data_IF_017573379857
#
_entry.id   IF_017573379857
#
_cell.length_a   1.000
_cell.length_b   1.000
_cell.length_c   1.000
_cell.angle_alpha   90.00
_cell.angle_beta   90.00
_cell.angle_gamma   90.00
#
_symmetry.space_group_name_H-M   'P 1'
#
loop_
_entity.id
_entity.type
_entity.pdbx_description
1 polymer ?
#
# COMPACT_ATOMS: atom_id res chain seq x y z
N UNK A 1 -19.49 -10.71 9.09
CA UNK A 1 -19.49 -11.92 8.81
C UNK A 1 -19.09 -12.53 7.19
N UNK A 2 -18.08 -11.76 6.70
CA UNK A 2 -17.63 -12.05 5.84
C UNK A 2 -16.37 -12.67 5.28
N UNK A 3 -15.84 -12.93 6.87
CA UNK A 3 -14.35 -13.19 6.92
C UNK A 3 -14.13 -14.93 6.15
N UNK A 4 -15.26 -15.73 6.27
CA UNK A 4 -14.74 -16.97 5.97
C UNK A 4 -14.70 -17.41 4.57
N UNK A 5 -15.57 -16.38 3.53
CA UNK A 5 -15.91 -16.85 2.11
C UNK A 5 -14.64 -16.43 1.32
N UNK A 6 -14.31 -15.35 2.11
CA UNK A 6 -12.87 -14.64 1.72
C UNK A 6 -11.89 -15.29 2.02
N UNK A 7 -11.50 -15.91 2.86
CA UNK A 7 -10.45 -17.46 3.34
C UNK A 7 -10.59 -18.19 1.93
N UNK A 8 -11.85 -18.56 1.62
CA UNK A 8 -12.02 -19.82 1.07
C UNK A 8 -11.59 -19.30 -0.25
N UNK A 9 -11.93 -18.24 -0.90
CA UNK A 9 -11.83 -17.72 -2.14
C UNK A 9 -10.36 -17.65 -2.32
N UNK A 10 -9.51 -16.95 -0.99
CA UNK A 10 -8.08 -16.97 -1.34
C UNK A 10 -7.27 -18.32 -1.49
N UNK A 11 -7.77 -19.45 -0.58
CA UNK A 11 -7.41 -20.77 -0.44
C UNK A 11 -7.74 -21.53 -1.97
N UNK A 12 -8.84 -21.14 -2.06
CA UNK A 12 -9.11 -21.36 -3.82
C UNK A 12 -7.96 -20.73 -5.13
N UNK A 13 -7.93 -19.85 -5.15
CA UNK A 13 -6.99 -19.41 -5.77
C UNK A 13 -5.45 -19.27 -5.63
N UNK A 14 -4.64 -19.85 -4.44
CA UNK A 14 -3.37 -19.92 -4.37
C UNK A 14 -3.45 -21.58 -4.43
N UNK A 15 -4.57 -22.35 -4.70
CA UNK A 15 -4.35 -23.74 -4.54
C UNK A 15 -4.16 -23.64 -6.21
N UNK A 16 -4.66 -23.01 -6.87
CA UNK A 16 -5.14 -23.16 -8.67
C UNK A 16 -3.43 -22.54 -8.96
N UNK A 17 -2.88 -21.67 -8.49
CA UNK A 17 -1.29 -21.26 -8.63
C UNK A 17 -0.22 -22.09 -7.96
N UNK A 18 -0.67 -22.93 -7.49
CA UNK A 18 0.16 -24.16 -6.95
C UNK A 18 0.04 -25.14 -7.89
N UNK A 19 -1.08 -25.66 -8.58
CA UNK A 19 -1.37 -26.47 -9.77
C UNK A 19 -0.43 -26.11 -10.59
N UNK A 20 -0.55 -24.65 -11.28
CA UNK A 20 -0.01 -24.16 -12.70
C UNK A 20 1.34 -24.60 -12.34
N UNK A 21 2.16 -24.15 -11.51
CA UNK A 21 3.37 -24.11 -10.87
C UNK A 21 3.75 -25.75 -10.73
N UNK A 22 3.15 -26.54 -10.61
CA UNK A 22 3.34 -28.27 -10.14
C UNK A 22 3.33 -28.51 -12.03
N UNK A 23 2.39 -28.07 -12.74
CA UNK A 23 2.20 -28.71 -13.53
C UNK A 23 3.52 -27.76 -15.17
N UNK A 24 4.29 -26.68 -14.68
CA UNK A 24 4.74 -25.94 -15.42
C UNK A 24 6.20 -27.10 -14.97
N UNK A 25 6.48 -27.24 -13.82
CA UNK A 25 7.79 -28.09 -13.33
C UNK A 25 7.89 -29.40 -13.86
N UNK A 26 6.63 -30.32 -13.86
CA UNK A 26 6.29 -31.68 -14.36
C UNK A 26 6.77 -31.63 -16.00
N UNK A 27 6.35 -30.27 -17.01
CA UNK A 27 6.28 -30.40 -18.19
C UNK A 27 8.24 -30.18 -18.28
N UNK A 28 8.77 -29.11 -17.54
CA UNK A 28 10.11 -28.82 -17.71
C UNK A 28 11.14 -29.82 -17.14
N UNK A 29 10.33 -30.92 -16.32
CA UNK A 29 11.72 -32.03 -15.83
C UNK A 29 10.68 -33.02 -15.21
N UNK A 30 9.52 -33.94 -15.64
CA UNK A 30 9.47 -34.36 -15.71
C UNK A 30 8.60 -35.23 -14.23
N UNK A 31 9.43 -35.92 -13.54
CA UNK A 31 9.13 -36.18 -11.89
C UNK A 31 10.22 -35.19 -10.94
N UNK A 32 11.22 -34.54 -11.56
CA UNK A 32 12.20 -34.17 -10.79
C UNK A 32 12.00 -32.82 -10.58
N UNK A 33 11.46 -32.35 -11.96
CA UNK A 33 10.75 -30.65 -12.12
C UNK A 33 9.19 -30.65 -11.36
N UNK A 34 8.40 -31.85 -11.14
CA UNK A 34 7.24 -31.66 -10.18
C UNK A 34 8.02 -31.45 -8.96
N UNK A 35 8.99 -32.47 -8.32
CA UNK A 35 9.68 -32.16 -7.04
C UNK A 35 10.06 -30.91 -6.75
N UNK A 36 10.75 -30.50 -7.45
CA UNK A 36 11.52 -28.88 -7.40
C UNK A 36 10.54 -27.66 -7.15
N UNK A 37 9.41 -27.61 -8.24
CA UNK A 37 8.27 -27.47 -8.13
C UNK A 37 7.40 -27.67 -6.96
N UNK A 38 7.06 -28.66 -6.34
CA UNK A 38 6.21 -28.66 -4.98
C UNK A 38 7.23 -27.71 -3.87
N UNK A 39 8.65 -28.29 -3.74
CA UNK A 39 9.45 -27.85 -2.81
C UNK A 39 9.21 -26.20 -3.07
N UNK A 40 9.43 -25.24 -4.30
CA UNK A 40 9.18 -24.16 -4.21
C UNK A 40 7.75 -23.92 -4.04
N UNK A 41 6.89 -24.45 -4.33
CA UNK A 41 5.85 -23.68 -3.96
C UNK A 41 5.25 -23.43 -2.73
N UNK A 42 5.87 -25.00 -1.97
CA UNK A 42 6.00 -25.11 0.14
C UNK A 42 6.48 -23.67 0.15
N UNK A 43 8.01 -23.08 -0.41
CA UNK A 43 8.80 -22.30 0.22
C UNK A 43 8.21 -20.84 0.49
N UNK A 44 7.50 -20.52 -1.20
CA UNK A 44 6.84 -19.73 -1.75
C UNK A 44 5.74 -19.23 -0.35
N UNK A 45 4.75 -20.62 -0.55
CA UNK A 45 3.45 -20.17 0.58
C UNK A 45 3.95 -20.13 1.83
N UNK A 46 4.76 -20.34 2.35
CA UNK A 46 5.54 -20.12 3.77
C UNK A 46 5.85 -18.53 3.73
N UNK A 47 6.26 -18.14 3.16
CA UNK A 47 6.88 -16.72 2.81
C UNK A 47 5.74 -16.14 2.78
N UNK A 48 4.99 -16.09 1.97
CA UNK A 48 3.86 -15.16 1.59
C UNK A 48 2.71 -15.11 3.39
N UNK A 49 2.82 -16.09 3.81
CA UNK A 49 2.45 -16.36 5.18
C UNK A 49 3.18 -15.64 6.36
N UNK A 50 4.54 -15.38 6.35
CA UNK A 50 5.26 -14.92 7.11
C UNK A 50 6.25 -13.70 6.97
N UNK A 51 5.34 -12.86 5.16
CA UNK A 51 5.28 -11.73 4.86
C UNK A 51 4.17 -10.73 5.57
N UNK A 52 4.54 -9.70 6.28
CA UNK A 52 3.58 -8.51 6.10
C UNK A 52 3.79 -7.50 6.44
N UNK A 53 3.59 -6.52 6.68
CA UNK A 53 3.98 -4.90 6.95
C UNK A 53 4.37 -4.29 7.96
N UNK A 54 4.56 -5.06 8.58
CA UNK A 54 5.43 -4.56 10.54
C UNK A 54 6.51 -4.35 9.87
N UNK A 55 7.60 -5.31 9.19
CA UNK A 55 9.01 -4.66 9.16
C UNK A 55 9.01 -2.68 8.71
N UNK A 56 8.36 -2.21 7.90
CA UNK A 56 8.31 -0.97 7.32
C UNK A 56 7.76 0.09 8.79
N UNK A 57 7.34 -0.44 9.64
CA UNK A 57 7.13 0.74 11.42
C UNK A 57 7.97 0.59 11.66
N UNK A 58 9.02 -0.47 11.11
CA UNK A 58 10.56 -0.24 12.21
C UNK A 58 11.62 0.92 11.53
N UNK A 59 11.23 1.63 10.30
CA UNK A 59 11.96 1.87 9.23
C UNK A 59 11.01 3.87 9.81
N UNK A 60 10.13 3.73 10.34
CA UNK A 60 10.00 5.17 10.76
C UNK A 60 10.05 5.59 12.61
N UNK A 61 10.29 6.44 12.81
CA UNK A 61 10.04 7.47 14.47
C UNK A 61 8.74 7.53 14.93
N UNK A 62 8.14 6.44 15.51
CA UNK A 62 6.59 6.06 15.49
C UNK A 62 6.11 6.61 16.66
N UNK A 63 5.24 7.78 17.17
CA UNK A 63 4.83 8.31 17.85
C UNK A 63 3.26 7.70 18.22
N UNK A 64 3.13 7.26 19.18
CA UNK A 64 1.60 6.87 19.19
C UNK A 64 1.27 7.99 19.97
N UNK A 65 -0.50 8.62 19.94
CA UNK A 65 -0.72 9.63 19.98
C UNK A 65 -1.83 8.56 21.31
N UNK A 66 -1.30 8.79 22.49
CA UNK A 66 -2.08 8.73 23.66
C UNK A 66 -2.63 9.77 24.38
N UNK A 67 -4.59 9.65 24.77
CA UNK A 67 -4.65 10.87 25.69
C UNK A 67 -4.89 11.81 24.97
N UNK A 68 -4.13 13.07 24.67
CA UNK A 68 -4.59 14.42 24.17
C UNK A 68 -4.14 14.49 22.43
N UNK A 69 -4.87 14.38 22.17
CA UNK A 69 -5.57 14.57 20.46
C UNK A 69 -5.39 16.41 20.08
N UNK A 70 -4.67 17.46 20.01
CA UNK A 70 -4.36 18.62 19.86
C UNK A 70 -4.87 19.00 18.62
N UNK A 71 -4.70 17.93 17.48
CA UNK A 71 -5.48 18.47 16.26
C UNK A 71 -6.70 17.44 15.90
N UNK A 72 -7.34 17.11 16.82
CA UNK A 72 -9.09 16.33 17.13
C UNK A 72 -8.76 15.38 15.79
N UNK A 73 -7.20 14.67 15.59
CA UNK A 73 -7.47 13.65 14.38
C UNK A 73 -8.44 12.69 14.83
N UNK A 74 -8.20 11.58 16.23
CA UNK A 74 -8.58 10.24 16.54
C UNK A 74 -10.28 10.66 16.34
N UNK A 75 -10.70 11.79 16.47
CA UNK A 75 -11.92 12.03 16.46
C UNK A 75 -12.70 11.94 14.53
N UNK A 76 -11.65 12.09 13.59
CA UNK A 76 -11.79 12.43 12.50
C UNK A 76 -11.63 10.99 11.88
N UNK A 77 -10.75 10.57 12.55
CA UNK A 77 -10.53 8.66 11.97
C UNK A 77 -11.45 8.16 12.82
N UNK A 78 -12.40 7.98 13.74
CA UNK A 78 -13.28 7.49 13.95
C UNK A 78 -14.34 7.78 13.20
N UNK A 79 -14.99 9.27 13.03
CA UNK A 79 -15.82 9.33 12.14
C UNK A 79 -15.62 8.76 10.69
N UNK A 80 -14.63 8.84 10.21
CA UNK A 80 -14.35 7.80 8.88
C UNK A 80 -14.51 6.72 9.10
N UNK A 81 -13.76 5.54 10.39
CA UNK A 81 -14.53 4.49 10.62
C UNK A 81 -15.92 4.09 10.65
N UNK A 82 -16.30 4.82 11.00
CA UNK A 82 -18.33 4.90 11.17
C UNK A 82 -18.43 4.79 9.66
N UNK A 83 -18.20 5.92 8.90
CA UNK A 83 -18.77 5.16 7.83
C UNK A 83 -18.61 4.81 7.08
N UNK A 84 -17.50 4.29 6.83
CA UNK A 84 -16.50 3.01 6.13
C UNK A 84 -17.33 1.74 6.92
N UNK A 85 -17.87 1.62 7.68
CA UNK A 85 -18.05 0.14 8.65
C UNK A 85 -16.55 -0.35 8.93
N UNK A 86 -16.20 0.00 9.30
CA UNK A 86 -14.45 -0.96 9.36
C UNK A 86 -14.11 -0.48 10.76
N UNK A 87 -13.29 -1.57 11.56
CA UNK A 87 -12.79 -1.33 12.78
C UNK A 87 -11.70 0.03 13.00
N UNK A 88 -11.33 0.42 14.01
CA UNK A 88 -10.76 1.67 13.93
C UNK A 88 -9.23 1.30 14.33
N UNK A 89 -8.24 1.80 12.74
CA UNK A 89 -7.01 1.48 12.35
C UNK A 89 -6.36 1.97 13.49
N UNK A 90 -4.99 1.17 13.84
CA UNK A 90 -4.04 1.79 14.53
C UNK A 90 -3.27 3.55 14.00
N UNK A 91 -3.36 4.38 15.18
CA UNK A 91 -2.78 5.56 14.67
C UNK A 91 -1.65 6.34 15.35
N UNK A 92 -0.65 6.38 14.04
CA UNK A 92 0.93 6.71 14.73
C UNK A 92 1.13 8.13 13.96
N UNK A 93 1.72 8.76 15.03
CA UNK A 93 2.31 10.23 13.90
C UNK A 93 4.09 9.85 13.62
N UNK A 94 4.66 10.28 12.64
CA UNK A 94 5.72 9.79 12.66
C UNK A 94 6.51 11.23 12.20
N UNK A 95 7.14 11.21 13.09
CA UNK A 95 9.15 12.34 13.05
C UNK A 95 9.32 12.25 11.96
N UNK A 96 9.39 13.07 11.03
CA UNK A 96 9.81 13.31 9.43
C UNK A 96 10.30 14.30 8.78
N UNK A 97 11.39 14.95 8.33
CA UNK A 97 11.14 16.04 7.44
C UNK A 97 10.56 15.50 6.18
N UNK A 98 10.15 14.91 5.58
CA UNK A 98 8.96 14.39 4.48
C UNK A 98 7.91 14.48 4.84
N UNK A 99 7.23 14.96 3.89
CA UNK A 99 5.57 15.29 4.22
C UNK A 99 4.92 13.43 3.59
N UNK A 100 4.12 13.06 4.42
CA UNK A 100 3.90 11.77 3.75
C UNK A 100 2.42 11.45 4.92
N UNK A 101 1.35 10.84 4.20
CA UNK A 101 0.21 9.82 4.78
C UNK A 101 0.73 9.10 4.02
N UNK A 102 0.72 7.38 4.97
CA UNK A 102 1.14 5.88 4.78
C UNK A 102 -0.42 5.35 5.26
N UNK A 103 -0.62 4.28 4.89
CA UNK A 103 -1.68 2.83 5.28
C UNK A 103 -1.37 2.08 5.36
N UNK A 104 -1.34 0.99 6.14
CA UNK A 104 -0.92 -0.39 6.23
C UNK A 104 -1.80 -1.20 6.76
N UNK A 105 -1.33 -2.56 6.20
CA UNK A 105 -2.13 -4.12 7.01
C UNK A 105 -1.51 -4.53 7.03
N UNK A 106 -1.27 -4.93 8.72
CA UNK A 106 -0.64 -5.50 9.60
C UNK A 106 -0.88 -6.92 10.03
N UNK A 107 -1.14 -7.68 8.94
CA UNK A 107 -2.20 -9.06 8.98
C UNK A 107 -3.49 -8.87 9.44
N UNK A 108 -3.72 -9.78 9.44
CA UNK A 108 -5.84 -9.99 10.22
C UNK A 108 -6.15 -9.50 11.86
N UNK A 109 -6.35 -8.85 12.28
CA UNK A 109 -6.85 -7.36 11.70
C UNK A 109 -6.42 -6.34 12.33
N UNK A 110 -4.94 -5.72 12.10
CA UNK A 110 -4.52 -5.05 12.48
C UNK A 110 -4.09 -4.06 11.19
N UNK A 111 -5.02 -3.02 11.43
CA UNK A 111 -5.05 -2.25 10.12
C UNK A 111 -4.03 -0.63 11.00
N UNK A 112 -3.40 0.16 10.21
CA UNK A 112 -2.15 0.95 10.82
C UNK A 112 -2.34 1.82 9.75
N UNK A 113 -2.35 3.72 10.78
CA UNK A 113 -2.35 4.58 9.89
C UNK A 113 -0.93 5.04 10.25
N UNK A 114 -0.08 5.63 9.50
CA UNK A 114 0.41 6.52 9.62
C UNK A 114 0.54 7.74 8.99
N UNK A 115 1.07 8.95 9.94
CA UNK A 115 1.13 10.15 9.41
C UNK A 115 2.35 10.86 9.73
N UNK A 116 3.39 11.79 8.82
CA UNK A 116 4.11 12.78 9.31
C UNK A 116 3.65 13.80 9.90
N UNK A 117 4.23 14.39 10.73
CA UNK A 117 4.06 16.10 11.53
C UNK A 117 4.20 17.14 10.44
N UNK A 118 5.26 16.73 9.87
CA UNK A 118 4.80 17.81 8.53
C UNK A 118 3.49 18.14 8.01
N UNK A 119 3.27 16.67 7.69
CA UNK A 119 1.57 17.10 7.36
C UNK A 119 0.52 18.09 8.49
N UNK A 120 0.67 17.47 9.27
CA UNK A 120 -0.01 18.03 10.69
C UNK A 120 -0.29 19.73 11.22
N UNK A 121 1.66 20.22 10.71
CA UNK A 121 1.52 21.53 10.78
C UNK A 121 1.46 22.20 9.46
N UNK A 122 1.21 21.78 8.31
CA UNK A 122 0.89 22.11 7.02
C UNK A 122 -0.03 22.60 6.70
N UNK A 123 -0.85 21.30 6.89
CA UNK A 123 -2.53 21.24 6.29
C UNK A 123 -3.53 21.81 6.94
N UNK A 124 -4.54 22.22 7.09
CA UNK A 124 -5.71 22.85 7.68
C UNK A 124 -6.52 21.24 7.99
N UNK A 125 -7.46 22.05 8.82
CA UNK A 125 -8.02 20.58 10.01
C UNK A 125 -9.09 19.84 8.76
N UNK A 126 -9.44 20.45 7.47
CA UNK A 126 -10.33 19.50 6.78
C UNK A 126 -9.26 19.25 5.78
N UNK A 127 -8.43 19.83 5.27
CA UNK A 127 -7.11 19.05 4.38
C UNK A 127 -6.87 18.14 4.49
N UNK A 128 -6.72 17.65 6.18
CA UNK A 128 -6.20 16.75 7.12
C UNK A 128 -7.08 15.71 6.79
N UNK A 129 -8.01 16.26 7.48
CA UNK A 129 -9.86 15.13 7.37
C UNK A 129 -9.89 14.40 5.77
N UNK A 130 -10.39 15.26 4.90
CA UNK A 130 -9.69 14.77 3.66
C UNK A 130 -9.16 14.04 3.31
N UNK A 131 -7.84 13.93 3.81
CA UNK A 131 -6.92 12.76 3.46
C UNK A 131 -6.58 12.00 3.99
N UNK A 132 -7.01 11.87 5.73
CA UNK A 132 -7.19 11.05 6.66
C UNK A 132 -8.04 10.07 5.80
N UNK A 133 -9.56 10.47 5.47
CA UNK A 133 -10.54 10.04 5.07
C UNK A 133 -10.52 9.42 3.78
N UNK A 134 -9.23 9.41 2.92
CA UNK A 134 -8.94 9.16 1.58
C UNK A 134 -7.89 7.70 2.13
N UNK A 135 -6.89 7.83 3.03
CA UNK A 135 -6.06 6.90 3.55
C UNK A 135 -7.57 5.76 3.98
N UNK A 136 -8.10 6.07 4.80
CA UNK A 136 -9.30 5.44 5.22
C UNK A 136 -10.08 4.36 4.61
N UNK A 137 -9.97 5.28 2.82
CA UNK A 137 -10.73 4.09 1.80
C UNK A 137 -9.80 3.11 1.39
N UNK A 138 -8.29 3.88 1.38
CA UNK A 138 -7.76 2.91 0.67
C UNK A 138 -7.85 1.57 1.90
N UNK A 139 -7.63 1.98 2.96
CA UNK A 139 -7.44 0.07 3.77
C UNK A 139 -9.01 -0.30 3.55
N UNK A 140 -9.89 0.52 3.74
CA UNK A 140 -11.29 -0.67 3.42
C UNK A 140 -11.30 -0.87 2.27
N UNK A 141 -10.75 -0.44 0.71
CA UNK A 141 -10.43 -0.86 -0.62
C UNK A 141 -9.92 -2.35 -0.56
N UNK A 142 -8.38 -1.83 0.37
CA UNK A 142 -7.49 -3.45 0.60
C UNK A 142 -7.68 -4.36 0.87
N UNK A 143 -9.20 -4.52 2.07
CA UNK A 143 -9.59 -5.66 2.14
C UNK A 143 -10.75 -6.47 1.20
N UNK A 144 -10.96 -5.87 0.27
CA UNK A 144 -11.47 -6.50 -1.22
C UNK A 144 -10.27 -7.81 -1.50
N UNK A 145 -10.68 -9.17 -1.85
CA UNK A 145 -9.57 -10.17 -2.18
C UNK A 145 -8.94 -9.67 -3.83
N UNK A 146 -9.71 -8.74 -4.03
CA UNK A 146 -8.80 -8.85 -5.52
C UNK A 146 -7.39 -7.69 -5.01
N UNK A 147 -7.99 -6.67 -4.10
CA UNK A 147 -6.50 -6.05 -4.03
C UNK A 147 -5.68 -6.86 -3.29
N UNK A 148 -6.24 -7.20 -2.22
CA UNK A 148 -5.39 -7.64 -1.24
C UNK A 148 -4.30 -9.08 -1.26
N UNK A 149 -4.48 -9.93 -2.77
CA UNK A 149 -4.30 -10.88 -3.38
C UNK A 149 -3.14 -9.95 -4.18
N UNK A 150 -2.59 -9.41 -4.62
CA UNK A 150 -1.79 -8.93 -5.74
C UNK A 150 -1.01 -7.81 -4.31
N UNK A 151 -1.44 -7.50 -3.83
CA UNK A 151 -0.58 -6.55 -2.73
C UNK A 151 -0.10 -7.47 -2.27
N UNK A 152 -0.22 -8.87 -1.72
CA UNK A 152 0.56 -10.06 -0.99
C UNK A 152 1.40 -10.50 -1.77
N UNK A 153 0.52 -10.68 -3.31
CA UNK A 153 2.44 -11.14 -4.34
C UNK A 153 3.49 -9.72 -4.27
N UNK A 154 2.67 -8.89 -4.74
CA UNK A 154 3.92 -7.42 -4.60
C UNK A 154 5.09 -7.65 -3.99
N UNK A 155 4.49 -7.58 -2.64
CA UNK A 155 5.32 -7.23 -1.29
C UNK A 155 6.08 -8.85 -1.01
N UNK A 156 5.66 -10.37 -1.25
CA UNK A 156 6.29 -11.74 -1.58
C UNK A 156 7.45 -11.42 -2.10
N UNK A 157 7.45 -10.85 -3.58
CA UNK A 157 8.46 -10.58 -4.76
C UNK A 157 9.21 -9.92 -4.00
N UNK A 158 9.53 -8.43 -3.39
CA UNK A 158 10.16 -7.91 -2.63
C UNK A 158 10.74 -8.95 -1.68
N UNK A 159 10.15 -9.56 -0.62
CA UNK A 159 10.79 -9.72 0.50
C UNK A 159 11.11 -11.01 0.14
N UNK A 160 11.83 -11.79 -0.76
CA UNK A 160 11.74 -12.61 -1.92
C UNK A 160 13.35 -12.12 -1.87
N UNK A 161 13.50 -11.21 -2.77
CA UNK A 161 14.24 -10.63 -3.22
C UNK A 161 15.26 -10.23 -1.50
N UNK A 162 14.90 -9.31 -0.76
CA UNK A 162 15.74 -9.39 0.06
C UNK A 162 16.16 -10.46 1.14
N UNK A 163 15.34 -11.44 1.46
CA UNK A 163 15.88 -12.77 1.47
C UNK A 163 17.05 -13.41 0.87
N UNK A 164 17.55 -13.86 0.06
CA UNK A 164 18.11 -13.64 -1.39
C UNK A 164 18.88 -12.83 -1.11
N UNK A 165 18.86 -11.49 -1.16
CA UNK A 165 20.17 -10.65 -1.01
C UNK A 165 20.73 -11.05 0.32
N UNK A 166 20.09 -11.45 1.64
CA UNK A 166 20.50 -11.64 2.86
C UNK A 166 21.59 -13.27 2.70
N UNK A 167 21.17 -13.90 2.32
CA UNK A 167 21.58 -15.22 2.27
C UNK A 167 22.86 -15.26 1.65
N UNK A 168 22.72 -14.44 -0.01
CA UNK A 168 24.13 -14.44 -0.72
C UNK A 168 25.13 -13.02 -0.72
N UNK A 169 24.14 -12.29 -0.30
CA UNK A 169 25.29 -11.35 0.21
C UNK A 169 25.63 -10.48 1.77
N UNK A 170 24.72 -10.65 2.74
CA UNK A 170 24.86 -10.48 4.29
C UNK A 170 24.30 -8.98 3.92
N UNK A 171 23.22 -8.84 3.15
CA UNK A 171 22.43 -7.62 2.84
C UNK A 171 23.33 -6.10 2.93
N UNK A 172 24.74 -6.48 1.86
CA UNK A 172 25.25 -5.27 1.76
C UNK A 172 25.16 -4.72 0.60
N UNK A 173 24.38 -5.67 -0.15
CA UNK A 173 24.28 -5.71 -1.89
C UNK A 173 22.77 -6.17 -2.02
N UNK A 174 21.85 -4.75 -2.39
CA UNK A 174 20.39 -5.45 -2.67
C UNK A 174 20.74 -5.85 -4.40
N UNK A 175 21.02 -6.71 -4.55
CA UNK A 175 20.70 -7.23 -6.16
C UNK A 175 19.57 -7.81 -6.24
N UNK A 176 19.09 -8.83 -5.78
CA UNK A 176 18.03 -9.40 -5.75
C UNK A 176 16.94 -8.64 -5.46
N UNK A 177 16.73 -7.75 -4.74
CA UNK A 177 15.54 -6.81 -4.07
C UNK A 177 15.60 -6.06 -5.49
N UNK A 178 16.47 -5.37 -5.89
CA UNK A 178 16.33 -4.44 -7.02
C UNK A 178 15.70 -5.07 -8.23
N UNK A 179 16.21 -6.25 -8.86
CA UNK A 179 15.82 -6.81 -9.91
C UNK A 179 14.48 -7.47 -9.70
N UNK A 180 14.06 -7.63 -8.64
CA UNK A 180 12.32 -8.11 -8.28
C UNK A 180 11.41 -7.19 -8.04
N UNK A 181 12.42 -6.04 -7.70
CA UNK A 181 11.13 -5.29 -7.71
C UNK A 181 10.20 -4.42 -8.78
N UNK A 182 10.61 -4.10 -10.28
CA UNK A 182 10.33 -3.87 -10.87
C UNK A 182 9.02 -5.53 -11.60
N UNK A 183 9.41 -6.43 -11.06
CA UNK A 183 8.24 -7.25 -11.01
C UNK A 183 7.16 -7.29 -10.03
N UNK A 184 7.29 -6.96 -8.78
CA UNK A 184 6.50 -6.38 -7.57
C UNK A 184 5.53 -5.23 -8.43
N UNK A 185 6.06 -4.22 -9.54
CA UNK A 185 5.08 -3.30 -9.61
C UNK A 185 4.17 -3.84 -10.64
N UNK A 186 4.84 -4.60 -11.54
CA UNK A 186 4.29 -5.16 -12.83
C UNK A 186 3.24 -6.13 -12.10
N UNK A 187 2.94 -6.66 -11.25
CA UNK A 187 2.00 -7.26 -10.55
C UNK A 187 1.22 -5.99 -10.34
N UNK A 188 1.33 -5.03 -9.42
CA UNK A 188 0.68 -4.27 -9.00
C UNK A 188 -0.23 -3.46 -10.07
N UNK A 189 0.44 -2.87 -11.18
CA UNK A 189 0.13 -2.98 -12.25
C UNK A 189 -1.19 -3.28 -13.12
N UNK A 190 -0.54 -4.34 -13.32
CA UNK A 190 -1.63 -5.60 -13.68
C UNK A 190 -3.05 -5.60 -13.76
N UNK A 191 -3.33 -5.26 -12.19
CA UNK A 191 -4.87 -4.91 -11.37
C UNK A 191 -5.07 -4.14 -11.66
N UNK A 192 -5.19 -3.27 -12.42
CA UNK A 192 -5.64 -1.92 -12.74
C UNK A 192 -5.35 -1.18 -11.35
N UNK A 193 -4.08 -0.81 -10.59
CA UNK A 193 -4.23 -0.14 -9.85
C UNK A 193 -4.86 1.30 -9.71
N UNK A 194 -4.37 1.72 -10.99
CA UNK A 194 -5.13 2.91 -11.49
C UNK A 194 -6.99 2.80 -11.30
N UNK A 195 -7.47 1.75 -10.98
CA UNK A 195 -8.86 1.46 -10.80
C UNK A 195 -9.32 1.58 -9.17
N UNK A 196 -8.17 1.42 -8.48
CA UNK A 196 -7.99 1.37 -6.99
C UNK A 196 -7.93 2.53 -6.48
N UNK A 197 -7.14 3.73 -6.93
CA UNK A 197 -7.11 5.05 -6.73
C UNK A 197 -8.40 5.75 -7.30
N UNK A 198 -9.05 5.48 -8.33
CA UNK A 198 -10.19 6.31 -8.90
C UNK A 198 -11.42 5.43 -7.54
N UNK A 199 -11.72 4.61 -7.40
CA UNK A 199 -12.44 4.18 -6.34
C UNK A 199 -12.13 4.46 -5.38
N UNK A 200 -11.02 4.78 -4.63
CA UNK A 200 -10.49 5.35 -3.42
C UNK A 200 -11.08 6.77 -3.53
N UNK A 201 -10.58 7.88 -4.59
CA UNK A 201 -10.98 8.94 -4.55
C UNK A 201 -12.50 9.24 -5.15
N UNK A 202 -13.34 8.21 -5.42
CA UNK A 202 -14.65 8.35 -5.74
C UNK A 202 -15.18 8.28 -4.05
N UNK A 203 -14.71 7.50 -3.33
CA UNK A 203 -15.48 7.13 -1.85
C UNK A 203 -14.93 7.87 -0.94
N UNK A 204 -14.00 9.05 -1.21
CA UNK A 204 -13.33 9.46 -0.33
C UNK A 204 -14.18 11.07 -0.67
N UNK A 205 -14.55 11.48 -1.93
CA UNK A 205 -15.49 12.21 -2.30
C UNK A 205 -16.95 12.19 -2.26
N UNK A 206 -17.18 10.63 -1.36
CA UNK A 206 -18.83 10.57 -1.42
C UNK A 206 -18.89 11.13 0.14
N UNK A 207 -17.60 11.35 1.26
CA UNK A 207 -17.85 11.41 2.71
C UNK A 207 -17.72 12.79 2.71
N UNK A 208 -16.28 13.53 2.03
CA UNK A 208 -15.68 14.83 2.11
C UNK A 208 -16.75 15.52 1.92
N UNK A 209 -17.45 16.84 2.56
CA UNK A 209 -18.09 17.61 2.51
C UNK A 209 -17.56 18.68 1.02
N UNK A 210 -16.58 18.95 1.08
CA UNK A 210 -15.92 19.53 -0.03
C UNK A 210 -14.40 18.85 -0.44
N UNK A 211 -14.78 18.66 -1.95
CA UNK A 211 -13.94 18.19 -2.49
C UNK A 211 -12.44 18.80 -3.00
N UNK A 212 -12.37 19.85 -3.09
CA UNK A 212 -11.44 20.89 -2.91
C UNK A 212 -10.36 20.74 -1.97
N UNK A 213 -10.93 20.46 -0.19
CA UNK A 213 -9.83 20.20 0.23
C UNK A 213 -9.39 18.98 -0.09
N UNK A 214 -9.48 17.57 -0.23
CA UNK A 214 -8.71 16.62 -0.79
C UNK A 214 -7.80 17.04 -1.86
N UNK A 215 -8.32 17.78 -2.91
CA UNK A 215 -7.20 18.57 -3.91
C UNK A 215 -6.26 18.94 -3.76
N UNK A 216 -6.74 20.12 -2.86
CA UNK A 216 -5.71 20.97 -2.00
C UNK A 216 -4.58 20.30 -0.84
N UNK A 217 -4.70 19.33 -0.19
CA UNK A 217 -4.14 18.54 0.56
C UNK A 217 -3.06 17.54 -0.17
N UNK A 218 -3.53 16.85 -1.07
CA UNK A 218 -2.96 15.97 -2.02
C UNK A 218 -1.47 17.21 -2.59
N UNK A 219 -2.42 18.17 -3.42
CA UNK A 219 -1.18 18.88 -3.89
C UNK A 219 0.18 19.64 -3.03
N UNK A 220 -0.23 20.03 -1.28
CA UNK A 220 0.12 20.55 -0.71
C UNK A 220 1.18 19.62 -0.28
N UNK A 221 0.78 18.42 0.16
CA UNK A 221 1.46 16.65 -0.04
C UNK A 221 2.22 16.76 -0.77
N UNK A 222 2.50 16.73 -2.11
CA UNK A 222 3.26 16.63 -3.30
C UNK A 222 4.47 17.67 -3.03
N UNK A 223 3.78 19.18 -2.91
CA UNK A 223 4.79 20.47 -3.06
C UNK A 223 5.58 20.00 -1.61
N UNK A 224 5.13 19.45 -0.85
CA UNK A 224 6.16 19.28 0.71
C UNK A 224 7.59 18.18 0.68
N UNK A 225 6.67 17.27 0.14
CA UNK A 225 7.29 16.09 -0.39
C UNK A 225 8.26 15.83 -1.67
N UNK A 226 8.54 17.09 -2.49
CA UNK A 226 9.36 17.39 -3.22
C UNK A 226 10.17 18.31 -2.44
N UNK A 227 10.21 19.40 -1.79
CA UNK A 227 10.71 20.07 -1.13
C UNK A 227 12.15 19.03 0.14
N UNK A 228 11.58 17.89 0.65
CA UNK A 228 12.01 17.26 1.36
C UNK A 228 11.73 15.83 1.14
N UNK A 229 12.50 15.02 0.00
CA UNK A 229 12.32 13.52 -0.70
C UNK A 229 12.12 12.47 0.31
N UNK A 230 11.95 11.88 0.59
CA UNK A 230 12.06 10.58 1.33
C UNK A 230 12.31 9.75 0.22
N UNK A 231 13.46 8.26 -0.02
CA UNK A 231 13.58 7.04 -0.18
C UNK A 231 12.60 6.39 0.27
N UNK A 232 11.37 6.08 -0.39
CA UNK A 232 10.50 4.88 0.21
C UNK A 232 11.53 3.36 -0.16
N UNK A 233 11.40 2.41 1.16
CA UNK A 233 11.11 1.68 0.65
C UNK A 233 11.12 0.44 -0.52
N UNK A 234 11.50 -0.92 -0.51
CA UNK A 234 11.43 -1.22 -1.86
C UNK A 234 10.30 -1.72 -2.32
N UNK A 235 9.50 -1.33 -3.34
CA UNK A 235 7.93 -1.97 -3.80
C UNK A 235 7.29 -1.15 -2.76
N UNK A 236 6.85 -0.22 -1.62
CA UNK A 236 6.23 0.25 -0.83
C UNK A 236 5.43 1.24 -1.50
N UNK A 237 6.21 1.76 -2.85
CA UNK A 237 5.40 3.20 -3.14
C UNK A 237 3.99 3.49 -3.21
N UNK A 238 3.46 2.18 -3.51
CA UNK A 238 1.75 2.40 -3.94
C UNK A 238 0.71 2.50 -2.54
N UNK A 239 1.92 2.20 -1.48
CA UNK A 239 1.01 2.52 -0.22
C UNK A 239 1.07 4.20 0.08
N UNK A 240 1.78 4.81 -0.23
CA UNK A 240 2.02 6.30 0.24
C UNK A 240 0.77 6.57 -0.77
N UNK A 241 0.14 7.78 0.56
CA UNK A 241 -0.80 8.74 -0.69
C UNK A 241 -0.92 9.58 -1.95
N UNK A 242 0.54 10.03 -2.20
CA UNK A 242 1.49 10.46 -3.03
C UNK A 242 2.76 9.78 -2.83
N UNK A 243 3.36 10.09 -3.96
CA UNK A 243 5.07 9.90 -4.49
C UNK A 243 5.63 10.47 -3.38
N UNK A 244 6.73 10.02 -1.96
CA UNK A 244 7.28 10.70 -1.66
C UNK A 244 8.63 11.02 -2.20
N UNK A 245 8.93 10.37 -3.11
CA UNK A 245 10.22 11.17 -3.94
C UNK A 245 10.44 11.85 -4.72
N UNK A 246 11.60 12.64 -5.31
CA UNK A 246 11.37 14.17 -5.91
C UNK A 246 11.24 13.62 -7.46
N UNK A 247 11.64 12.33 -8.27
CA UNK A 247 11.27 12.15 -9.22
C UNK A 247 10.83 11.68 -9.82
N UNK A 248 9.61 13.26 -10.32
CA UNK A 248 9.06 13.09 -11.55
C UNK A 248 8.84 12.17 -12.45
N UNK A 249 10.20 11.59 -13.07
CA UNK A 249 10.61 10.37 -14.17
C UNK A 249 10.01 8.94 -13.32
N UNK A 250 10.18 8.85 -12.16
CA UNK A 250 9.46 7.43 -11.11
C UNK A 250 7.89 7.69 -11.65
N UNK A 251 6.94 8.42 -11.26
CA UNK A 251 5.92 8.72 -11.36
C UNK A 251 5.33 9.00 -13.03
N UNK A 252 6.26 8.84 -14.28
CA UNK A 252 6.35 8.76 -15.21
C UNK A 252 6.61 7.18 -15.76
N UNK A 253 8.04 6.85 -15.41
CA UNK A 253 7.71 5.55 -15.67
C UNK A 253 6.83 4.53 -15.88
N UNK A 254 6.84 3.78 -17.02
CA UNK A 254 6.23 2.48 -17.18
C UNK A 254 5.57 1.52 -16.28
N UNK A 255 6.48 1.25 -15.13
CA UNK A 255 6.12 1.17 -14.16
C UNK A 255 5.89 1.64 -13.09
N UNK A 256 5.27 2.82 -13.28
CA UNK A 256 4.45 3.61 -12.18
C UNK A 256 3.38 2.73 -11.99
N UNK A 257 3.41 2.39 -10.54
CA UNK A 257 1.76 1.92 -9.93
C UNK A 257 0.99 3.48 -9.50
N UNK A 258 1.41 4.15 -8.90
CA UNK A 258 0.50 5.44 -9.08
C UNK A 258 0.05 6.18 -10.29
N UNK A 259 -1.13 6.71 -10.30
CA UNK A 259 -1.12 7.66 -11.20
C UNK A 259 -1.10 9.22 -11.12
N UNK A 260 -0.63 9.88 -12.07
CA UNK A 260 -0.09 11.23 -12.17
C UNK A 260 -1.17 12.32 -10.81
N UNK A 261 0.15 12.94 -10.15
CA UNK A 261 -1.15 13.63 -9.40
C UNK A 261 -2.11 14.80 -10.15
N UNK A 262 -1.47 15.14 -11.35
CA UNK A 262 -2.55 16.34 -12.39
C UNK A 262 -3.38 15.34 -12.77
N UNK A 263 -3.24 14.29 -13.31
CA UNK A 263 -4.42 13.47 -13.97
C UNK A 263 -5.41 13.14 -12.73
N UNK A 264 -5.00 12.73 -11.35
CA UNK A 264 -5.73 12.53 -10.29
C UNK A 264 -6.81 13.86 -9.66
N UNK A 265 -5.81 14.97 -9.56
CA UNK A 265 -6.45 16.21 -9.51
C UNK A 265 -7.77 16.85 -10.55
N UNK A 266 -7.54 16.86 -11.66
CA UNK A 266 -8.13 16.58 -12.68
C UNK A 266 -9.87 15.86 -12.26
N UNK A 267 -9.39 14.53 -12.11
CA UNK A 267 -10.50 13.80 -12.09
C UNK A 267 -11.46 14.14 -10.50
N UNK A 268 -10.79 14.53 -9.55
CA UNK A 268 -11.13 15.10 -8.08
C UNK A 268 -11.80 16.30 -8.13
N UNK A 269 -11.61 17.11 -9.12
CA UNK A 269 -12.25 18.71 -9.43
C UNK A 269 -12.96 18.49 -10.17
N UNK A 270 -12.50 18.01 -11.40
CA UNK A 270 -13.47 18.27 -12.81
C UNK A 270 -14.74 17.10 -13.04
N UNK A 271 -14.79 16.31 -11.88
CA UNK A 271 -16.33 15.67 -11.73
C UNK A 271 -17.15 16.65 -11.30
N UNK A 272 -17.14 17.69 -12.17
CA UNK A 272 -18.83 18.08 -11.82
C UNK A 272 -19.52 16.87 -12.41
N UNK A 273 -20.78 16.89 -11.81
CA UNK A 273 -21.83 15.80 -11.85
C UNK A 273 -22.29 15.58 -13.10
N UNK A 274 -22.46 14.25 -13.74
CA UNK A 274 -23.51 14.17 -15.08
C UNK A 274 -24.66 13.67 -14.06
#
# INVERSE_FOLDING_TARGET
MRVPLLFLKLGASIFLICLVILYIGHWMGGRTGLLAALALTIAWTALLWATDESHWMNLFDLHRIEGQDPWGILSRIEFGAQRLHMELPEFYVVRSRSAFVLSLTLGSPRDVLLISERVLEHLDIDETQALLLSELASLWLRQRLRYRWFHWLALSMVTLGELMDRAVFWSKIQFFTRTLTPMSRLFLKLVTWHRFEEERDRLTISIVSDRRKLASALWKLKSIAQAYPLIPPAGSEHLFSVFPSRNDDEEQSFLSVQSSLSSRLRRIVGTELV
#
